data_IF_134265447363
#
_entry.id   IF_134265447363
#
_cell.length_a   1.000
_cell.length_b   1.000
_cell.length_c   1.000
_cell.angle_alpha   90.00
_cell.angle_beta   90.00
_cell.angle_gamma   90.00
#
_symmetry.space_group_name_H-M   'P 1'
#
loop_
_entity.id
_entity.type
_entity.pdbx_description
1 polymer ?
#
# COMPACT_ATOMS: atom_id res chain seq x y z
N UNK A 1 -2.19 -13.44 -28.67
CA UNK A 1 -1.31 -12.70 -27.74
C UNK A 1 -1.60 -13.50 -26.62
N UNK A 2 -1.10 -12.90 -25.51
CA UNK A 2 -0.90 -13.54 -24.09
C UNK A 2 -2.33 -13.54 -23.54
N UNK A 3 -3.19 -12.52 -23.42
CA UNK A 3 -4.45 -12.54 -23.42
C UNK A 3 -5.23 -13.51 -23.94
N UNK A 4 -5.13 -13.94 -25.09
CA UNK A 4 -6.07 -15.12 -26.00
C UNK A 4 -4.97 -16.30 -25.47
N UNK A 5 -4.14 -16.62 -25.20
CA UNK A 5 -3.21 -17.62 -24.58
C UNK A 5 -3.92 -18.03 -23.19
N UNK A 6 -3.47 -17.14 -22.62
CA UNK A 6 -4.18 -17.18 -21.05
C UNK A 6 -5.52 -17.22 -20.40
N UNK A 7 -6.47 -16.37 -21.48
CA UNK A 7 -7.73 -15.98 -21.32
C UNK A 7 -7.70 -14.87 -20.42
N UNK A 8 -7.09 -13.86 -20.24
CA UNK A 8 -6.88 -13.14 -19.27
C UNK A 8 -8.32 -11.87 -19.63
N UNK A 9 -9.15 -11.37 -18.47
CA UNK A 9 -10.35 -10.42 -18.96
C UNK A 9 -9.46 -9.35 -18.87
N UNK A 10 -7.81 -8.61 -18.35
CA UNK A 10 -7.58 -7.30 -18.40
C UNK A 10 -6.14 -7.48 -17.96
N UNK A 11 -5.62 -6.33 -18.34
CA UNK A 11 -4.33 -6.15 -17.59
C UNK A 11 -4.06 -5.21 -16.63
N UNK A 12 -3.21 -5.15 -15.52
CA UNK A 12 -3.06 -3.94 -14.53
C UNK A 12 -2.17 -3.35 -14.77
N UNK A 13 -1.72 -2.59 -14.58
CA UNK A 13 -0.71 -1.76 -14.75
C UNK A 13 0.32 -1.43 -12.91
N UNK A 14 0.97 -1.59 -12.51
CA UNK A 14 1.83 -1.55 -11.64
C UNK A 14 3.32 -0.86 -11.66
N UNK A 15 3.26 0.67 -12.17
CA UNK A 15 4.12 1.49 -12.25
C UNK A 15 4.71 2.62 -11.13
N UNK A 16 5.87 1.70 -10.10
CA UNK A 16 6.23 2.74 -9.19
C UNK A 16 7.41 3.37 -9.12
N UNK A 17 7.50 4.11 -8.20
CA UNK A 17 8.82 4.89 -8.08
C UNK A 17 9.19 5.70 -9.58
N UNK A 18 7.78 6.53 -10.21
CA UNK A 18 8.01 7.30 -11.04
C UNK A 18 7.70 9.03 -10.63
N UNK A 19 9.01 9.60 -11.22
CA UNK A 19 9.06 10.94 -10.77
C UNK A 19 7.45 11.95 -11.58
N UNK A 20 7.39 12.84 -10.42
CA UNK A 20 6.00 13.70 -10.78
C UNK A 20 6.35 14.61 -12.28
N UNK A 21 8.06 14.69 -12.60
CA UNK A 21 7.96 15.38 -13.62
C UNK A 21 7.80 14.28 -14.84
N UNK A 22 7.71 12.77 -14.94
CA UNK A 22 7.07 12.38 -15.86
C UNK A 22 5.46 11.93 -15.84
N UNK A 23 4.86 12.69 -15.22
CA UNK A 23 3.52 12.42 -15.03
C UNK A 23 2.82 12.37 -16.11
N UNK A 24 3.14 13.34 -17.46
CA UNK A 24 2.21 13.28 -18.26
C UNK A 24 2.90 12.14 -19.57
N UNK A 25 3.48 11.89 -19.42
CA UNK A 25 4.34 10.22 -20.25
C UNK A 25 3.53 9.39 -19.61
N UNK A 26 3.25 9.09 -18.23
CA UNK A 26 2.41 7.95 -17.57
C UNK A 26 0.95 7.73 -18.32
N UNK A 27 0.50 9.21 -17.98
CA UNK A 27 -0.71 9.70 -18.93
C UNK A 27 -0.73 8.89 -20.58
N UNK A 28 -0.02 9.71 -20.77
CA UNK A 28 0.43 9.38 -22.35
C UNK A 28 -0.30 8.03 -22.66
N UNK A 29 1.35 7.07 -21.96
CA UNK A 29 1.70 5.78 -21.93
C UNK A 29 0.50 4.86 -21.96
N UNK A 30 -0.19 5.67 -20.89
CA UNK A 30 -2.01 4.60 -20.58
C UNK A 30 -2.28 5.04 -20.99
N UNK A 31 -3.20 6.25 -22.10
CA UNK A 31 -3.89 6.56 -22.72
C UNK A 31 -3.72 5.39 -24.19
N UNK A 32 -2.42 5.25 -24.75
CA UNK A 32 -2.11 4.42 -25.72
C UNK A 32 -2.44 2.95 -25.54
N UNK A 33 -1.74 2.53 -24.69
CA UNK A 33 -1.51 1.06 -23.91
C UNK A 33 -3.06 0.67 -23.70
N UNK A 34 -4.09 1.37 -22.91
CA UNK A 34 -5.73 0.99 -22.65
C UNK A 34 -6.69 1.13 -24.30
N UNK A 35 -6.26 2.06 -25.23
CA UNK A 35 -6.76 2.08 -26.53
C UNK A 35 -5.97 0.64 -27.35
N UNK A 36 -5.31 0.00 -27.17
CA UNK A 36 -4.58 -0.54 -28.00
C UNK A 36 -5.29 -2.47 -27.13
N UNK A 37 -5.41 -2.41 -25.65
CA UNK A 37 -6.31 -3.08 -25.18
C UNK A 37 -7.64 -3.40 -25.69
N UNK A 38 -8.15 -2.63 -25.58
CA UNK A 38 -9.65 -2.19 -25.71
C UNK A 38 -9.81 -2.60 -27.22
N UNK A 39 -8.93 -2.53 -28.13
CA UNK A 39 -8.76 -3.13 -29.33
C UNK A 39 -8.94 -4.79 -29.49
N UNK A 40 -8.73 -5.58 -28.48
CA UNK A 40 -8.46 -6.78 -28.52
C UNK A 40 -9.82 -7.37 -26.81
N UNK A 41 -10.92 -6.17 -27.00
CA UNK A 41 -11.53 -6.37 -25.49
C UNK A 41 -10.79 -6.60 -24.45
N UNK A 42 -10.06 -6.23 -23.90
CA UNK A 42 -9.14 -6.94 -22.70
C UNK A 42 -9.62 -5.46 -21.81
N UNK A 43 -9.59 -5.54 -20.52
CA UNK A 43 -9.61 -4.46 -19.88
C UNK A 43 -8.31 -3.87 -18.83
N UNK A 44 -8.44 -2.79 -18.31
CA UNK A 44 -7.20 -1.95 -18.10
C UNK A 44 -7.33 -1.09 -16.73
N UNK A 45 -6.56 -1.94 -16.04
CA UNK A 45 -6.41 -1.69 -14.94
C UNK A 45 -5.06 -0.46 -14.01
N UNK A 46 -5.16 0.53 -13.51
CA UNK A 46 -3.39 0.87 -13.03
C UNK A 46 -3.62 0.91 -11.51
N UNK A 47 -2.51 0.66 -11.04
CA UNK A 47 -2.28 0.65 -9.74
C UNK A 47 -1.99 2.10 -9.11
N UNK A 48 -2.63 2.88 -8.28
CA UNK A 48 -2.29 4.33 -7.40
C UNK A 48 -1.87 4.16 -6.62
N UNK A 49 -0.98 5.47 -5.45
CA UNK A 49 -0.90 5.13 -4.08
C UNK A 49 -1.98 6.05 -4.12
N UNK A 50 -2.00 6.15 -1.93
CA UNK A 50 -3.25 7.16 -1.65
C UNK A 50 -2.81 8.42 -2.11
N UNK A 51 -3.63 9.61 -2.08
CA UNK A 51 -2.83 11.07 -2.20
C UNK A 51 -2.38 11.44 -1.08
N UNK A 52 -0.99 11.64 -1.17
CA UNK A 52 0.06 12.76 -0.09
C UNK A 52 1.03 13.61 -1.09
N UNK A 53 1.62 14.39 -0.45
CA UNK A 53 2.73 15.40 -0.78
C UNK A 53 3.96 15.01 -0.92
N UNK A 54 3.96 13.51 -2.00
CA UNK A 54 4.72 13.19 -2.68
C UNK A 54 5.13 13.01 -3.90
N UNK A 55 6.61 13.85 -4.29
CA UNK A 55 7.03 14.39 -5.88
C UNK A 55 7.12 12.86 -6.52
N UNK A 56 7.32 11.36 -5.59
CA UNK A 56 7.99 10.60 -6.33
C UNK A 56 7.12 9.22 -6.14
N UNK A 57 6.05 9.57 -4.74
CA UNK A 57 5.29 8.34 -4.83
C UNK A 57 3.88 8.74 -4.99
N UNK A 58 3.38 9.84 -5.21
CA UNK A 58 2.05 10.37 -5.03
C UNK A 58 1.90 11.10 -6.48
N UNK A 59 2.90 11.99 -6.41
CA UNK A 59 2.01 13.39 -7.54
C UNK A 59 2.41 13.23 -8.73
N UNK A 60 2.80 11.64 -8.78
CA UNK A 60 3.10 11.35 -10.40
C UNK A 60 1.60 10.74 -11.24
N UNK A 61 0.77 10.49 -9.93
CA UNK A 61 -0.33 9.69 -11.17
C UNK A 61 -1.59 10.92 -10.57
N UNK A 62 -2.06 11.57 -11.88
CA UNK A 62 -2.72 12.25 -11.93
C UNK A 62 -3.85 11.22 -12.91
N UNK A 63 -4.75 11.01 -11.06
CA UNK A 63 -5.64 10.51 -10.87
C UNK A 63 -6.95 10.66 -11.55
N UNK A 64 -6.91 12.36 -11.96
CA UNK A 64 -8.56 12.41 -12.81
C UNK A 64 -8.45 12.16 -13.92
N UNK A 65 -7.00 12.27 -14.54
CA UNK A 65 -6.93 11.52 -16.24
C UNK A 65 -6.45 10.46 -16.17
N UNK A 66 -5.94 9.43 -15.36
CA UNK A 66 -6.06 8.15 -15.66
C UNK A 66 -7.42 7.55 -15.18
N UNK A 67 -8.47 8.16 -14.52
CA UNK A 67 -9.40 7.68 -14.14
C UNK A 67 -10.19 7.56 -15.20
N UNK A 68 -10.13 8.55 -15.94
CA UNK A 68 -11.22 9.04 -17.40
C UNK A 68 -10.58 7.89 -18.64
N UNK A 69 -9.08 7.49 -18.42
CA UNK A 69 -8.65 6.97 -19.10
C UNK A 69 -8.75 4.82 -19.60
N UNK A 70 -8.32 4.84 -17.88
CA UNK A 70 -8.71 3.11 -17.49
C UNK A 70 -9.75 2.91 -17.39
N UNK A 71 -10.24 1.08 -17.20
CA UNK A 71 -11.27 1.05 -16.56
C UNK A 71 -11.60 0.91 -15.01
N UNK A 72 -10.38 0.71 -14.62
CA UNK A 72 -10.31 0.61 -13.12
C UNK A 72 -9.19 1.08 -12.49
N UNK A 73 -8.99 1.77 -10.94
CA UNK A 73 -8.17 2.18 -10.25
C UNK A 73 -8.35 1.71 -9.63
N UNK A 74 -6.80 0.76 -9.19
CA UNK A 74 -6.49 0.21 -7.92
C UNK A 74 -5.93 1.21 -6.64
N UNK A 75 -6.43 1.28 -5.93
CA UNK A 75 -5.69 2.14 -4.61
C UNK A 75 -5.07 1.19 -3.70
N UNK A 76 -3.65 1.88 -3.53
CA UNK A 76 -2.73 0.94 -3.10
C UNK A 76 -3.23 1.40 -1.23
N UNK A 77 -4.19 1.24 -0.67
CA UNK A 77 -4.27 1.85 0.62
C UNK A 77 -3.49 1.39 1.60
N UNK A 78 -2.11 0.88 1.71
CA UNK A 78 -0.90 0.16 2.47
C UNK A 78 0.11 1.19 2.62
N UNK A 79 0.78 0.23 3.53
CA UNK A 79 1.94 0.93 3.64
C UNK A 79 2.19 2.49 3.86
N UNK A 80 1.27 2.72 5.22
CA UNK A 80 1.71 3.86 5.80
C UNK A 80 2.70 3.88 6.23
N UNK A 81 3.15 2.61 6.71
CA UNK A 81 4.52 2.86 7.25
C UNK A 81 4.57 1.61 6.95
N UNK A 82 5.53 2.04 5.55
CA UNK A 82 6.59 1.09 5.20
C UNK A 82 7.88 0.43 5.64
N UNK A 83 8.66 -0.54 5.51
CA UNK A 83 9.53 -1.94 5.69
C UNK A 83 10.29 -0.19 6.33
N UNK A 84 11.16 0.65 5.34
CA UNK A 84 12.22 1.30 6.16
C UNK A 84 12.20 2.81 6.20
N UNK A 85 10.42 2.55 7.01
CA UNK A 85 10.42 3.99 8.22
C UNK A 85 10.80 4.81 9.11
N UNK A 86 11.03 5.39 9.33
CA UNK A 86 12.09 5.59 10.50
C UNK A 86 11.49 5.56 12.10
N UNK A 87 9.74 5.80 11.64
CA UNK A 87 8.99 5.47 12.73
C UNK A 87 8.27 4.32 13.10
N UNK A 88 8.12 3.59 13.53
CA UNK A 88 6.67 2.03 13.97
C UNK A 88 5.56 2.82 13.80
N UNK A 89 4.52 1.91 13.03
CA UNK A 89 2.71 2.63 13.19
C UNK A 89 2.38 1.68 11.99
N UNK A 90 1.45 1.10 12.01
CA UNK A 90 0.27 0.93 11.00
C UNK A 90 0.96 0.38 9.98
N UNK A 91 0.65 -0.10 9.06
CA UNK A 91 0.66 -0.77 7.67
C UNK A 91 -0.93 -0.29 7.10
N UNK A 92 -1.96 0.51 7.22
CA UNK A 92 -3.17 0.57 7.01
C UNK A 92 -3.92 1.14 8.03
N UNK A 93 -3.62 1.75 8.83
CA UNK A 93 -4.36 2.44 9.79
C UNK A 93 -5.63 2.60 9.25
N UNK A 94 -6.92 2.66 9.75
CA UNK A 94 -8.44 2.67 9.00
C UNK A 94 -8.91 3.94 9.02
N UNK A 95 -8.41 5.04 9.91
CA UNK A 95 -8.42 7.12 9.10
C UNK A 95 -7.74 7.02 8.12
N UNK A 96 -6.67 6.77 8.25
CA UNK A 96 -5.38 6.68 7.26
C UNK A 96 -5.84 6.03 5.97
N UNK A 97 -6.63 5.08 5.82
CA UNK A 97 -7.35 4.31 4.91
C UNK A 97 -8.27 4.96 4.00
N UNK A 98 -9.35 5.27 5.02
CA UNK A 98 -10.48 6.43 4.47
C UNK A 98 -10.22 7.40 3.91
N UNK A 99 -9.28 8.20 4.60
CA UNK A 99 -8.79 9.42 4.04
C UNK A 99 -8.25 9.46 2.65
N UNK A 100 -7.56 8.39 2.44
CA UNK A 100 -7.12 8.08 0.86
C UNK A 100 -8.14 7.86 -0.23
N UNK A 101 -8.79 6.40 0.61
CA UNK A 101 -10.33 6.77 -0.77
C UNK A 101 -11.07 7.72 -0.66
N UNK A 102 -11.44 8.90 0.52
CA UNK A 102 -12.36 10.17 0.12
C UNK A 102 -11.77 10.79 -0.19
N UNK A 103 -9.92 11.09 -0.65
CA UNK A 103 -9.45 12.08 -1.51
C UNK A 103 -9.04 11.13 -3.24
N UNK A 104 -8.84 10.36 -3.13
CA UNK A 104 -9.21 9.17 -4.64
C UNK A 104 -10.54 9.79 -5.05
N UNK A 105 -11.46 9.85 -4.80
CA UNK A 105 -12.70 9.45 -5.19
C UNK A 105 -13.12 11.36 -5.56
N UNK A 106 -12.22 12.38 -5.31
CA UNK A 106 -12.35 13.88 -5.51
C UNK A 106 -12.04 13.46 -7.13
N UNK A 107 -11.10 12.66 -7.90
CA UNK A 107 -10.54 12.60 -8.68
C UNK A 107 -10.78 11.21 -9.67
N UNK A 108 -11.59 10.38 -9.09
CA UNK A 108 -12.16 9.09 -9.84
C UNK A 108 -13.54 8.73 -9.77
N UNK A 109 -14.07 8.59 -10.42
CA UNK A 109 -15.32 7.69 -10.23
C UNK A 109 -15.43 6.35 -9.06
N UNK A 110 -16.59 6.57 -8.68
CA UNK A 110 -16.65 5.70 -7.37
C UNK A 110 -16.53 4.32 -8.13
N UNK A 111 -17.34 3.70 -8.91
CA UNK A 111 -17.80 2.68 -9.89
C UNK A 111 -16.84 2.37 -10.67
N UNK A 112 -15.28 3.01 -10.82
CA UNK A 112 -13.73 2.85 -11.34
C UNK A 112 -12.80 2.09 -10.05
N UNK A 113 -12.91 2.82 -8.88
CA UNK A 113 -12.02 2.35 -7.82
C UNK A 113 -12.45 1.37 -7.11
N UNK A 114 -11.19 0.68 -6.87
CA UNK A 114 -10.74 -0.66 -6.39
C UNK A 114 -10.19 -0.25 -4.82
N UNK A 115 -10.36 -0.82 -4.06
CA UNK A 115 -9.73 -0.51 -2.71
C UNK A 115 -8.63 -1.60 -2.80
N UNK A 116 -6.93 -1.81 -2.32
CA UNK A 116 -6.19 -2.73 -2.45
C UNK A 116 -5.93 -2.69 -0.77
N UNK A 117 -6.12 -3.82 -0.29
CA UNK A 117 -5.82 -4.43 1.52
C UNK A 117 -4.75 -4.52 1.55
N UNK A 118 -4.16 -5.18 2.43
CA UNK A 118 -2.73 -5.26 2.79
C UNK A 118 -3.02 -6.99 3.57
N UNK A 119 -2.76 -8.18 3.35
CA UNK A 119 -2.58 -9.20 3.55
C UNK A 119 -1.02 -9.36 4.24
N UNK A 120 -0.62 -8.66 5.00
CA UNK A 120 0.55 -8.60 5.75
C UNK A 120 0.73 -7.27 6.55
N UNK A 121 1.40 -7.94 7.51
CA UNK A 121 1.76 -6.47 8.76
C UNK A 121 3.75 -5.93 9.43
N UNK A 122 3.52 -5.30 9.71
CA UNK A 122 5.24 -5.07 10.17
C UNK A 122 5.42 -5.36 11.60
N UNK A 123 6.33 -6.30 12.14
CA UNK A 123 6.63 -6.16 13.33
C UNK A 123 8.06 -5.55 13.39
N UNK A 124 8.10 -4.34 14.37
CA UNK A 124 8.78 -3.51 14.30
C UNK A 124 9.79 -4.05 15.91
N UNK A 125 11.03 -3.76 15.40
CA UNK A 125 12.09 -3.90 16.56
C UNK A 125 12.65 -2.23 17.18
N UNK A 126 12.38 -1.98 17.95
CA UNK A 126 12.11 -0.32 18.73
C UNK A 126 13.54 -0.67 19.33
N UNK A 127 14.97 0.04 19.40
CA UNK A 127 15.92 0.17 20.20
C UNK A 127 16.15 1.73 20.49
N UNK A 128 16.42 1.70 21.87
CA UNK A 128 16.81 3.68 21.93
C UNK A 128 18.24 3.12 22.18
N UNK A 129 18.89 3.87 21.45
CA UNK A 129 20.33 4.08 20.98
C UNK A 129 20.88 5.60 21.28
N UNK A 130 21.45 5.88 22.23
CA UNK A 130 22.03 7.57 22.46
C UNK A 130 20.69 8.51 22.63
N UNK A 131 19.93 8.04 23.36
CA UNK A 131 18.45 8.66 23.69
C UNK A 131 17.88 8.46 22.62
N UNK A 132 18.15 8.12 21.81
CA UNK A 132 17.13 8.19 19.89
C UNK A 132 16.66 6.92 20.01
N UNK A 133 15.60 6.53 19.76
CA UNK A 133 14.50 5.16 19.15
C UNK A 133 14.87 4.87 17.67
N UNK A 134 15.53 3.96 17.38
CA UNK A 134 15.91 2.98 16.15
C UNK A 134 14.82 2.77 15.68
N UNK A 135 14.69 2.08 14.53
CA UNK A 135 13.24 1.19 14.40
C UNK A 135 13.75 0.23 13.20
N UNK A 136 13.83 -1.14 13.47
CA UNK A 136 13.90 -1.95 12.12
C UNK A 136 12.36 -2.42 12.29
N UNK A 137 11.81 -3.03 10.88
CA UNK A 137 11.02 -3.77 10.53
C UNK A 137 11.35 -5.23 9.30
N UNK A 138 10.40 -6.29 10.00
CA UNK A 138 10.29 -7.10 9.36
C UNK A 138 9.07 -7.44 8.37
N UNK A 139 7.92 -7.63 7.48
CA UNK A 139 7.43 -8.08 6.86
C UNK A 139 7.03 -9.42 7.48
N UNK A 140 5.55 -9.50 7.59
CA UNK A 140 4.73 -10.96 8.23
C UNK A 140 3.95 -11.03 7.45
N UNK A 141 3.59 -12.16 7.38
CA UNK A 141 2.68 -12.82 6.89
C UNK A 141 1.35 -12.64 7.40
N UNK A 142 -0.22 -12.55 6.93
CA UNK A 142 -1.33 -12.34 7.88
C UNK A 142 -1.20 -14.04 7.86
N UNK A 143 -1.17 -15.14 7.35
CA UNK A 143 -1.28 -16.43 8.03
C UNK A 143 0.21 -16.79 8.65
N UNK A 144 1.22 -15.97 9.09
CA UNK A 144 2.14 -16.21 10.27
C UNK A 144 1.55 -15.87 11.61
N UNK A 145 0.64 -14.86 11.92
CA UNK A 145 0.32 -13.95 13.25
C UNK A 145 -0.03 -14.98 13.67
N UNK A 146 -1.08 -15.66 13.65
CA UNK A 146 -1.66 -16.48 14.64
C UNK A 146 -0.68 -17.86 15.23
N UNK A 147 0.41 -17.86 14.45
CA UNK A 147 1.44 -19.09 15.32
C UNK A 147 2.29 -18.01 15.82
N UNK A 148 2.98 -16.66 16.06
CA UNK A 148 3.36 -15.64 16.54
C UNK A 148 2.90 -15.56 18.03
N UNK A 149 1.19 -14.88 17.99
CA UNK A 149 0.39 -15.27 18.80
C UNK A 149 0.60 -16.13 20.07
N UNK A 150 0.26 -17.31 19.48
CA UNK A 150 0.13 -18.31 19.94
C UNK A 150 1.76 -18.61 21.15
N UNK A 151 2.41 -18.80 20.21
CA UNK A 151 3.97 -19.41 20.22
C UNK A 151 4.74 -18.42 21.45
N UNK A 152 4.42 -17.17 21.32
CA UNK A 152 4.90 -16.14 22.23
C UNK A 152 3.93 -15.76 23.44
N UNK A 153 2.51 -16.20 23.48
CA UNK A 153 1.72 -16.26 24.45
C UNK A 153 1.33 -14.85 24.42
N UNK A 154 1.16 -13.91 23.07
CA UNK A 154 0.57 -12.45 23.38
C UNK A 154 -1.04 -12.16 23.43
N UNK A 155 -1.16 -11.53 23.74
CA UNK A 155 -2.59 -10.83 23.63
C UNK A 155 -2.66 -9.76 22.95
N UNK A 156 -3.56 -10.21 21.91
CA UNK A 156 -4.42 -8.60 20.97
C UNK A 156 -4.61 -7.96 22.00
N UNK A 157 -4.70 -6.53 21.65
CA UNK A 157 -5.42 -5.63 21.94
C UNK A 157 -5.67 -4.77 20.90
N UNK A 158 -7.13 -4.35 20.81
CA UNK A 158 -7.80 -3.53 19.71
C UNK A 158 -7.76 -2.45 19.79
N UNK A 159 -6.82 -1.46 18.77
CA UNK A 159 -6.93 -0.15 19.04
C UNK A 159 -8.04 0.62 18.16
N UNK A 160 -9.25 1.56 18.70
CA UNK A 160 -10.19 2.08 18.26
C UNK A 160 -9.72 3.16 17.35
N UNK A 161 -8.74 3.87 17.81
CA UNK A 161 -8.35 4.94 16.80
C UNK A 161 -7.58 4.48 15.66
N UNK A 162 -7.29 3.27 15.46
CA UNK A 162 -6.52 2.14 14.47
C UNK A 162 -7.48 1.46 13.56
N UNK A 163 -8.42 0.63 13.98
CA UNK A 163 -9.48 0.19 13.21
C UNK A 163 -8.90 -1.29 13.09
N UNK A 164 -7.81 -1.38 14.30
CA UNK A 164 -7.22 -2.95 14.20
C UNK A 164 -6.65 -3.50 15.41
N UNK A 165 -6.20 -4.95 15.45
CA UNK A 165 -5.23 -5.55 16.70
C UNK A 165 -4.01 -5.02 16.60
N UNK A 166 -3.63 -5.04 18.24
CA UNK A 166 -2.23 -4.67 18.72
C UNK A 166 -1.33 -5.76 18.93
N UNK A 167 -0.18 -5.56 18.99
CA UNK A 167 1.01 -7.35 20.12
C UNK A 167 1.75 -6.34 20.28
N UNK A 168 1.94 -6.31 21.35
CA UNK A 168 3.24 -6.24 22.10
C UNK A 168 4.11 -6.94 22.70
N UNK A 169 5.80 -7.13 22.31
CA UNK A 169 6.56 -7.77 22.73
C UNK A 169 7.93 -7.17 23.72
N UNK A 170 7.52 -7.24 25.22
CA UNK A 170 8.80 -6.92 25.67
C UNK A 170 9.63 -7.71 25.88
N UNK A 171 10.90 -7.73 25.00
CA UNK A 171 12.40 -8.01 25.28
C UNK A 171 13.16 -7.68 26.10
N UNK A 172 13.20 -8.31 27.65
CA UNK A 172 13.80 -8.04 28.82
C UNK A 172 15.17 -8.10 28.33
N UNK A 173 15.68 -7.26 27.94
CA UNK A 173 17.52 -6.72 27.61
C UNK A 173 17.84 -7.34 29.40
N UNK A 174 18.47 -8.59 29.25
CA UNK A 174 19.41 -8.93 30.22
C UNK A 174 20.57 -8.11 30.20
N UNK A 175 20.76 -7.00 30.90
CA UNK A 175 22.03 -5.90 31.10
C UNK A 175 22.72 -6.87 32.12
N UNK A 176 23.48 -8.05 32.04
CA UNK A 176 24.49 -8.64 32.81
C UNK A 176 25.86 -7.15 32.57
N UNK A 177 25.28 -6.35 34.07
CA UNK A 177 26.86 -6.11 34.26
C UNK A 177 27.78 -6.48 34.45
N UNK A 178 28.48 -7.19 33.60
CA UNK A 178 30.07 -7.52 34.08
C UNK A 178 30.89 -6.11 34.00
#
# INVERSE_FOLDING_TARGET
>A
NLADKYQFDGYNFDFENIYESDRELLNQFMLEATKALHDINVKVSIDVTAPMDDSQWSKCYDRKTLGKIVDYVMLMAYDEHWRTSTVSGSVASLPWVENGVVNTLKDVPNEKLVLGLPFYMREWQEQTVAGKIKVKAKTVAMHEIDTIIKDKKLKPLWLEDKGQDYVQINLLSSVTNR
#
